data_IF_333262284114
#
_entry.id   IF_333262284114
#
_cell.length_a   1.000
_cell.length_b   1.000
_cell.length_c   1.000
_cell.angle_alpha   90.00
_cell.angle_beta   90.00
_cell.angle_gamma   90.00
#
_symmetry.space_group_name_H-M   'P 1'
#
loop_
_entity.id
_entity.type
_entity.pdbx_description
1 polymer ?
#
# COMPACT_ATOMS: atom_id res chain seq x y z
N UNK A 1 -30.76 -50.06 35.54
CA UNK A 1 -30.58 -48.84 34.67
C UNK A 1 -29.57 -48.52 35.88
N UNK A 2 -28.34 -48.69 36.07
CA UNK A 2 -27.34 -47.93 36.29
C UNK A 2 -26.28 -47.11 35.60
N UNK A 3 -26.44 -46.15 36.02
CA UNK A 3 -25.62 -45.04 34.82
C UNK A 3 -24.30 -44.43 35.79
N UNK A 4 -23.33 -45.34 35.94
CA UNK A 4 -22.24 -45.40 36.33
C UNK A 4 -21.78 -43.74 35.52
N UNK A 5 -21.80 -42.22 36.51
CA UNK A 5 -21.54 -41.00 36.02
C UNK A 5 -19.62 -41.56 36.29
N UNK A 6 -18.84 -41.43 35.43
CA UNK A 6 -17.46 -41.26 35.35
C UNK A 6 -17.34 -39.69 35.68
N UNK A 7 -16.72 -39.73 36.96
CA UNK A 7 -16.65 -38.29 37.81
C UNK A 7 -14.87 -37.98 37.02
N UNK A 8 -14.64 -37.29 36.09
CA UNK A 8 -13.41 -37.12 35.26
C UNK A 8 -12.74 -35.59 36.70
N UNK A 9 -11.86 -36.77 37.70
CA UNK A 9 -10.84 -36.22 38.32
C UNK A 9 -10.22 -34.93 37.91
N UNK A 10 -10.25 -33.86 39.23
CA UNK A 10 -9.36 -32.33 38.22
C UNK A 10 -7.85 -33.22 37.86
N UNK A 11 -7.20 -33.97 38.64
CA UNK A 11 -6.29 -34.69 38.21
C UNK A 11 -5.74 -35.23 36.57
N UNK A 12 -6.49 -35.94 35.98
CA UNK A 12 -6.95 -36.07 34.71
C UNK A 12 -6.94 -34.52 33.86
N UNK A 13 -8.05 -33.91 34.03
CA UNK A 13 -7.34 -32.61 33.20
C UNK A 13 -5.92 -32.38 33.32
N UNK A 14 -5.35 -32.25 34.14
CA UNK A 14 -4.06 -31.92 34.37
C UNK A 14 -3.17 -32.61 33.54
N UNK A 15 -3.33 -33.47 33.29
CA UNK A 15 -2.10 -34.64 32.34
C UNK A 15 -3.15 -34.41 30.91
N UNK A 16 -3.95 -34.47 30.78
CA UNK A 16 -4.66 -33.92 29.33
C UNK A 16 -4.02 -32.80 28.73
N UNK A 17 -4.22 -31.50 29.73
CA UNK A 17 -3.39 -29.98 29.41
C UNK A 17 -1.85 -30.63 29.06
N UNK A 18 -1.29 -31.37 30.02
CA UNK A 18 0.49 -31.52 30.02
C UNK A 18 0.54 -32.54 28.59
N UNK A 19 -0.06 -33.56 28.50
CA UNK A 19 -0.24 -34.17 27.02
C UNK A 19 -0.39 -33.18 25.61
N UNK A 20 -1.86 -32.93 25.63
CA UNK A 20 -1.73 -31.42 24.72
C UNK A 20 -0.95 -30.16 24.60
N UNK A 21 0.08 -29.77 25.43
CA UNK A 21 1.13 -29.07 25.76
C UNK A 21 2.45 -29.55 25.09
N UNK A 22 2.83 -30.71 25.32
CA UNK A 22 3.83 -31.80 24.35
C UNK A 22 3.37 -32.30 23.56
N UNK A 23 2.23 -32.18 22.92
CA UNK A 23 2.00 -32.74 21.57
C UNK A 23 2.33 -30.92 20.27
N UNK A 24 1.88 -30.59 21.47
CA UNK A 24 1.88 -29.29 20.60
C UNK A 24 3.18 -28.48 20.52
N UNK A 25 3.91 -28.71 21.65
CA UNK A 25 5.47 -28.47 21.27
C UNK A 25 6.16 -28.97 20.62
N UNK A 26 5.81 -30.39 20.10
CA UNK A 26 6.42 -31.71 19.43
C UNK A 26 5.98 -31.56 18.03
N UNK A 27 4.88 -30.86 17.70
CA UNK A 27 4.45 -29.97 16.68
C UNK A 27 5.07 -29.36 15.70
N UNK A 28 5.03 -28.27 16.59
CA UNK A 28 5.85 -26.58 16.77
C UNK A 28 7.18 -26.78 16.29
N UNK A 29 7.73 -28.14 17.24
CA UNK A 29 9.68 -27.98 16.75
C UNK A 29 9.46 -29.00 15.61
N UNK A 30 9.14 -30.11 15.29
CA UNK A 30 8.88 -30.84 13.96
C UNK A 30 8.78 -29.60 12.90
N UNK A 31 7.75 -28.89 12.46
CA UNK A 31 7.57 -27.78 12.24
C UNK A 31 8.83 -26.65 11.49
N UNK A 32 9.46 -26.59 12.73
CA UNK A 32 10.82 -25.32 12.73
C UNK A 32 12.05 -26.23 12.06
N UNK A 33 12.08 -28.08 12.24
CA UNK A 33 13.14 -28.65 11.72
C UNK A 33 12.59 -28.47 10.36
N UNK A 34 11.67 -28.50 9.93
CA UNK A 34 11.18 -28.76 8.64
C UNK A 34 11.77 -27.59 8.02
N UNK A 35 11.20 -26.29 8.44
CA UNK A 35 11.96 -25.26 7.88
C UNK A 35 13.00 -24.72 7.85
N UNK A 36 13.68 -24.96 8.86
CA UNK A 36 15.31 -25.05 8.69
C UNK A 36 15.70 -25.67 7.92
N UNK A 37 15.25 -27.14 7.15
CA UNK A 37 15.83 -27.68 6.01
C UNK A 37 15.81 -27.32 4.67
N UNK A 38 14.68 -26.91 4.79
CA UNK A 38 14.06 -26.13 3.34
C UNK A 38 14.89 -24.77 2.96
N UNK A 39 15.62 -24.08 4.19
CA UNK A 39 16.28 -23.21 4.21
C UNK A 39 17.40 -23.55 4.02
N UNK A 40 17.92 -24.39 4.37
CA UNK A 40 19.44 -25.15 3.46
C UNK A 40 19.49 -25.17 2.79
N UNK A 41 18.42 -25.89 1.96
CA UNK A 41 18.45 -26.84 0.42
C UNK A 41 18.33 -25.63 -0.44
N UNK A 42 17.40 -24.17 0.03
CA UNK A 42 17.45 -23.06 -0.53
C UNK A 42 19.34 -22.42 -0.56
N UNK A 43 19.75 -22.23 0.19
CA UNK A 43 20.88 -21.59 0.39
C UNK A 43 22.37 -22.63 -0.49
N UNK A 44 21.80 -23.75 -0.52
CA UNK A 44 22.79 -24.92 -1.36
C UNK A 44 22.66 -24.21 -2.52
N UNK A 45 21.14 -24.17 -3.19
CA UNK A 45 20.99 -23.70 -4.37
C UNK A 45 21.31 -22.85 -4.80
N UNK A 46 21.33 -21.70 -4.14
CA UNK A 46 21.66 -20.50 -4.27
C UNK A 46 23.23 -20.63 -4.38
N UNK A 47 24.25 -21.38 -3.88
CA UNK A 47 25.48 -21.08 -3.95
C UNK A 47 25.83 -21.84 -5.07
N UNK A 48 24.78 -22.80 -5.32
CA UNK A 48 25.26 -23.75 -6.42
C UNK A 48 25.53 -22.87 -8.10
N UNK A 49 24.15 -22.27 -7.99
CA UNK A 49 23.98 -21.69 -9.25
C UNK A 49 25.03 -20.06 -9.32
N UNK A 50 25.38 -19.50 -7.96
CA UNK A 50 26.74 -18.84 -7.77
C UNK A 50 28.44 -19.43 -8.47
N UNK A 51 28.20 -20.67 -7.92
CA UNK A 51 29.47 -21.50 -8.10
C UNK A 51 29.69 -21.81 -9.52
N UNK A 52 28.38 -22.49 -10.06
CA UNK A 52 28.48 -22.53 -11.64
C UNK A 52 28.17 -21.23 -12.59
N UNK A 53 29.21 -20.67 -12.40
CA UNK A 53 29.59 -19.69 -13.35
C UNK A 53 29.47 -20.19 -14.86
N UNK A 54 28.21 -19.73 -15.62
CA UNK A 54 27.86 -19.70 -16.73
C UNK A 54 29.27 -19.50 -17.70
N UNK A 55 30.39 -20.86 -17.98
CA UNK A 55 31.41 -20.68 -18.65
C UNK A 55 30.63 -21.27 -20.17
N UNK A 56 30.16 -20.24 -21.04
CA UNK A 56 29.72 -20.03 -22.05
C UNK A 56 31.32 -20.82 -22.79
N UNK A 57 31.80 -21.62 -24.01
CA UNK A 57 32.76 -21.77 -25.03
C UNK A 57 32.26 -20.91 -26.34
N UNK A 58 33.71 -19.85 -25.75
CA UNK A 58 34.17 -19.06 -26.94
C UNK A 58 34.10 -19.58 -28.56
N UNK A 59 33.43 -18.89 -29.25
CA UNK A 59 33.94 -18.83 -30.74
C UNK A 59 35.00 -17.72 -31.31
N UNK A 60 36.01 -17.58 -31.87
CA UNK A 60 36.91 -16.73 -32.84
C UNK A 60 36.13 -15.30 -33.17
N UNK A 61 37.12 -14.40 -33.69
CA UNK A 61 36.65 -12.96 -33.33
C UNK A 61 35.80 -12.50 -34.38
N UNK A 62 34.93 -11.95 -34.46
CA UNK A 62 34.56 -10.67 -35.32
C UNK A 62 34.10 -9.33 -34.50
N UNK A 63 34.46 -8.10 -34.52
CA UNK A 63 34.51 -6.97 -33.91
C UNK A 63 33.20 -6.65 -33.67
N UNK A 64 33.07 -6.33 -32.81
CA UNK A 64 32.05 -5.09 -32.94
C UNK A 64 31.53 -5.05 -31.59
N UNK A 65 31.46 -3.87 -30.33
CA UNK A 65 31.40 -2.91 -29.68
C UNK A 65 30.88 -4.09 -28.33
N UNK A 66 31.30 -3.79 -27.19
CA UNK A 66 31.50 -3.85 -26.07
C UNK A 66 29.50 -3.71 -25.59
N UNK A 67 28.87 -4.54 -25.46
CA UNK A 67 27.55 -4.35 -24.42
C UNK A 67 27.59 -5.66 -22.88
N UNK A 68 28.42 -5.35 -21.63
CA UNK A 68 28.15 -5.56 -20.72
C UNK A 68 26.56 -4.97 -20.42
N UNK A 69 25.51 -5.56 -20.32
CA UNK A 69 24.31 -5.66 -19.86
C UNK A 69 23.46 -6.58 -19.74
N UNK A 70 23.16 -7.07 -19.04
CA UNK A 70 21.97 -7.92 -18.14
C UNK A 70 20.99 -6.88 -17.39
N UNK A 71 20.12 -6.79 -18.30
CA UNK A 71 19.11 -5.87 -17.72
C UNK A 71 17.93 -6.45 -16.68
N UNK A 72 18.02 -6.72 -15.60
CA UNK A 72 16.78 -7.24 -14.82
C UNK A 72 15.28 -6.00 -15.28
N UNK A 73 14.80 -6.40 -16.23
CA UNK A 73 13.48 -5.76 -16.56
C UNK A 73 12.36 -5.50 -15.61
N UNK A 74 12.93 -4.35 -15.29
CA UNK A 74 11.88 -3.34 -14.11
C UNK A 74 10.73 -2.91 -14.70
N UNK A 75 9.08 -2.42 -13.89
CA UNK A 75 8.43 -1.36 -14.72
C UNK A 75 9.23 0.02 -14.27
N UNK A 76 8.81 0.88 -15.06
CA UNK A 76 9.21 2.27 -14.99
C UNK A 76 9.29 2.88 -13.63
N UNK A 77 8.04 2.88 -13.15
CA UNK A 77 8.20 2.60 -11.95
C UNK A 77 8.80 2.68 -10.91
N UNK A 78 9.30 0.79 -11.12
CA UNK A 78 10.26 0.46 -10.02
C UNK A 78 11.63 1.07 -10.60
N UNK A 79 11.95 1.03 -11.54
CA UNK A 79 13.43 1.76 -11.90
C UNK A 79 13.29 3.14 -11.42
N UNK A 80 12.07 4.05 -11.20
CA UNK A 80 12.63 5.31 -11.18
C UNK A 80 12.28 5.49 -9.46
N UNK A 81 11.55 4.43 -8.61
CA UNK A 81 11.62 4.22 -7.18
C UNK A 81 12.79 4.24 -6.77
N UNK A 82 13.33 3.24 -7.27
CA UNK A 82 14.93 2.22 -6.91
C UNK A 82 16.28 3.61 -7.06
N UNK A 83 15.95 4.22 -8.26
CA UNK A 83 17.07 4.95 -8.14
C UNK A 83 16.55 6.80 -6.99
N UNK A 84 15.75 7.01 -6.76
CA UNK A 84 15.47 8.26 -6.11
C UNK A 84 15.04 7.68 -4.59
N UNK A 85 15.32 6.03 -4.12
CA UNK A 85 15.50 5.48 -2.84
C UNK A 85 15.98 6.42 -2.18
N UNK A 86 17.03 6.59 -2.04
CA UNK A 86 18.28 7.00 -0.85
C UNK A 86 17.29 8.68 -0.84
N UNK A 87 17.00 9.53 -2.32
CA UNK A 87 16.26 10.66 -1.89
C UNK A 87 14.94 10.65 -1.04
N UNK A 88 14.27 9.64 -1.21
CA UNK A 88 13.08 9.76 -0.53
C UNK A 88 12.99 9.39 0.81
N UNK A 89 13.93 8.48 1.57
CA UNK A 89 14.76 8.00 2.63
C UNK A 89 14.87 8.92 3.16
N UNK A 90 15.88 10.09 3.01
CA UNK A 90 16.67 11.31 3.70
C UNK A 90 15.55 12.20 3.76
N UNK A 91 14.37 12.69 2.52
CA UNK A 91 13.59 13.54 2.80
C UNK A 91 12.61 13.10 4.06
N UNK A 92 12.14 12.40 4.71
CA UNK A 92 11.25 11.18 4.96
C UNK A 92 11.67 11.28 6.49
N UNK A 93 12.91 10.80 6.51
CA UNK A 93 13.76 10.89 7.51
C UNK A 93 14.06 11.96 8.56
N UNK A 94 14.49 13.22 7.23
CA UNK A 94 14.32 14.59 8.28
C UNK A 94 12.56 15.45 8.07
N UNK A 95 12.10 14.78 7.94
CA UNK A 95 10.27 15.26 8.41
C UNK A 95 9.39 14.07 9.15
N UNK A 96 10.33 13.82 10.31
CA UNK A 96 9.52 13.14 11.02
C UNK A 96 7.73 12.50 11.38
N UNK A 97 7.36 13.75 11.45
CA UNK A 97 5.82 14.29 11.68
C UNK A 97 5.15 13.73 10.18
N UNK A 98 5.57 13.92 8.87
CA UNK A 98 5.33 13.75 7.61
C UNK A 98 5.07 12.50 7.26
N UNK A 99 5.98 10.85 8.01
CA UNK A 99 6.27 10.13 7.72
C UNK A 99 4.71 8.91 8.30
N UNK A 100 4.43 9.76 9.27
CA UNK A 100 2.80 8.87 9.90
C UNK A 100 1.71 9.44 9.11
N UNK A 101 1.92 11.16 8.72
CA UNK A 101 0.86 11.62 8.15
C UNK A 101 0.63 10.41 6.32
N UNK A 102 2.36 10.31 5.89
CA UNK A 102 1.77 9.25 4.24
C UNK A 102 1.48 8.54 4.52
N UNK A 103 2.40 7.55 5.61
CA UNK A 103 1.74 6.24 6.20
C UNK A 103 0.20 6.03 6.24
N UNK A 104 -0.57 7.09 6.70
CA UNK A 104 -1.91 6.88 7.36
C UNK A 104 -2.53 7.06 5.70
N UNK A 105 -1.62 7.81 4.80
CA UNK A 105 -2.60 7.99 3.42
C UNK A 105 -2.48 6.79 2.23
N UNK A 106 -1.32 6.11 3.01
CA UNK A 106 -1.31 5.08 2.48
C UNK A 106 -1.86 4.25 2.60
N UNK A 107 -2.29 3.73 3.84
CA UNK A 107 -3.15 2.80 4.25
C UNK A 107 -4.60 3.15 3.90
N UNK A 108 -5.27 4.43 3.68
CA UNK A 108 -6.44 4.68 3.63
C UNK A 108 -6.44 4.55 1.92
N UNK A 109 -5.29 4.63 0.85
CA UNK A 109 -5.43 4.39 -0.48
C UNK A 109 -5.52 2.99 -0.72
N UNK A 110 -5.50 1.73 0.27
CA UNK A 110 -5.10 0.26 0.11
C UNK A 110 -3.67 0.12 -0.24
N UNK A 111 -3.07 0.71 -0.65
CA UNK A 111 -1.38 0.91 -0.96
C UNK A 111 -0.49 -0.44 -0.43
N UNK A 112 -0.91 0.11 0.67
CA UNK A 112 0.36 -0.47 1.79
C UNK A 112 -1.08 -1.87 2.75
N UNK A 113 -0.29 -2.78 3.18
CA UNK A 113 -1.10 -3.66 4.39
C UNK A 113 -0.84 -2.71 5.52
N UNK A 114 -1.87 -3.22 6.67
CA UNK A 114 -1.72 -2.93 8.25
C UNK A 114 -0.43 -3.66 8.60
N UNK A 115 -0.08 -4.56 8.29
CA UNK A 115 1.59 -5.37 8.92
C UNK A 115 2.47 -3.82 8.41
N UNK A 116 2.86 -3.63 6.92
CA UNK A 116 3.58 -2.14 6.82
C UNK A 116 3.17 -0.99 7.71
N UNK A 117 1.74 -0.48 8.04
CA UNK A 117 1.16 0.74 8.39
C UNK A 117 1.98 0.38 10.46
N UNK A 118 1.23 -0.67 10.77
CA UNK A 118 2.06 -0.80 12.43
C UNK A 118 3.64 -0.62 12.48
N UNK A 119 4.42 -1.48 11.71
CA UNK A 119 5.44 -1.62 11.48
C UNK A 119 6.15 -0.01 11.67
N UNK A 120 5.51 0.96 11.08
CA UNK A 120 6.37 2.32 10.41
C UNK A 120 5.55 3.03 11.47
N UNK A 121 4.21 2.68 12.11
CA UNK A 121 3.42 3.63 13.26
C UNK A 121 4.50 3.98 14.47
N UNK A 122 4.94 2.60 14.76
CA UNK A 122 5.70 2.62 16.28
C UNK A 122 6.36 3.69 16.38
N UNK A 123 6.71 4.61 17.07
CA UNK A 123 7.61 5.74 17.55
C UNK A 123 8.49 5.08 18.49
N UNK A 124 9.01 4.53 19.00
CA UNK A 124 10.33 3.49 19.23
C UNK A 124 11.77 3.23 18.07
N UNK A 125 10.98 3.58 16.91
CA UNK A 125 12.05 3.53 15.67
C UNK A 125 12.77 5.20 15.24
N UNK A 126 13.83 5.16 15.15
CA UNK A 126 14.03 6.71 14.66
C UNK A 126 13.80 7.01 13.32
N UNK A 127 13.24 8.32 13.31
CA UNK A 127 13.01 8.40 11.68
C UNK A 127 13.51 7.69 10.61
N UNK A 128 15.05 7.53 10.36
CA UNK A 128 15.49 7.32 9.16
C UNK A 128 15.03 5.16 9.08
N UNK A 129 14.80 4.74 10.23
CA UNK A 129 14.37 3.77 10.15
C UNK A 129 12.98 3.24 9.77
N UNK A 130 12.05 4.51 10.03
CA UNK A 130 10.28 4.14 9.64
C UNK A 130 10.84 5.07 8.28
N UNK A 131 11.21 5.76 8.13
CA UNK A 131 11.54 6.41 6.51
C UNK A 131 11.89 4.87 5.33
N UNK A 132 12.98 4.42 5.94
CA UNK A 132 14.04 3.12 4.98
C UNK A 132 12.58 1.78 5.00
N UNK A 133 12.00 1.41 6.40
CA UNK A 133 10.95 0.29 6.04
C UNK A 133 9.57 0.63 5.33
N UNK A 134 9.12 2.19 5.40
CA UNK A 134 8.48 2.53 4.63
C UNK A 134 8.58 2.39 2.93
N UNK A 135 9.88 3.00 2.92
CA UNK A 135 10.21 3.23 1.31
C UNK A 135 10.45 1.43 0.64
N UNK A 136 11.21 1.10 1.51
CA UNK A 136 11.27 -0.36 0.99
C UNK A 136 10.52 -1.39 0.76
N UNK A 137 9.13 -1.26 1.88
CA UNK A 137 7.56 -1.83 1.37
C UNK A 137 7.10 -1.36 0.59
N UNK A 138 7.18 -0.15 -0.02
CA UNK A 138 6.36 0.80 -1.20
C UNK A 138 7.13 -0.01 -3.17
N UNK A 139 8.82 -0.03 -2.75
CA UNK A 139 9.48 -0.77 -3.37
C UNK A 139 9.02 -1.94 -3.75
N UNK A 140 9.18 -3.46 -2.59
CA UNK A 140 8.68 -4.58 -2.71
C UNK A 140 7.07 -4.15 -3.37
N UNK A 141 6.15 -3.91 -2.50
CA UNK A 141 4.97 -3.48 -3.47
C UNK A 141 4.82 -3.11 -4.84
N UNK A 142 5.62 -2.13 -5.13
CA UNK A 142 5.72 -1.71 -6.76
C UNK A 142 6.16 -2.66 -7.79
N UNK A 143 7.09 -3.47 -7.20
CA UNK A 143 8.36 -4.81 -8.19
C UNK A 143 7.19 -5.65 -8.06
N UNK A 144 6.50 -6.16 -7.26
CA UNK A 144 4.99 -7.54 -7.15
C UNK A 144 3.79 -6.95 -7.63
N UNK A 145 3.39 -5.96 -7.93
CA UNK A 145 1.86 -6.03 -7.77
C UNK A 145 1.47 -5.81 -9.48
N UNK A 146 0.40 -6.62 -9.90
CA UNK A 146 0.06 -6.74 -10.94
C UNK A 146 -0.06 -5.00 -12.37
N UNK A 147 -0.38 -3.93 -11.03
CA UNK A 147 -0.27 -2.70 -11.65
C UNK A 147 0.80 -1.96 -11.10
N UNK A 148 1.85 -1.80 -11.14
CA UNK A 148 2.99 -0.92 -10.59
C UNK A 148 2.29 0.73 -10.69
N UNK A 149 1.77 1.12 -11.70
CA UNK A 149 2.12 2.38 -12.24
C UNK A 149 0.48 2.75 -11.34
N UNK A 150 -0.87 1.87 -11.22
CA UNK A 150 -1.84 2.50 -10.29
C UNK A 150 -1.27 2.20 -8.61
N UNK A 151 -0.28 2.14 -8.39
CA UNK A 151 0.81 1.98 -6.91
C UNK A 151 1.33 3.24 -6.82
N UNK A 152 2.52 3.86 -7.78
CA UNK A 152 3.18 4.86 -8.29
C UNK A 152 2.53 6.16 -8.36
N UNK A 153 1.15 6.18 -9.03
CA UNK A 153 0.51 7.12 -8.81
C UNK A 153 -0.23 7.75 -7.98
N UNK A 154 -0.48 6.38 -6.87
CA UNK A 154 -1.17 6.37 -5.40
C UNK A 154 -0.35 7.14 -4.59
N UNK A 155 1.34 6.57 -4.43
CA UNK A 155 2.18 7.01 -3.93
C UNK A 155 2.13 8.50 -4.02
N UNK A 156 2.30 9.26 -5.66
CA UNK A 156 2.52 10.25 -6.38
C UNK A 156 1.27 11.47 -5.38
N UNK A 157 0.05 10.64 -5.41
CA UNK A 157 -1.26 11.29 -5.14
C UNK A 157 -1.01 11.75 -3.29
N UNK A 158 -0.30 10.84 -2.60
CA UNK A 158 -0.02 10.61 -1.11
C UNK A 158 0.86 11.98 -0.97
N UNK A 159 2.19 12.01 -1.91
CA UNK A 159 3.46 12.85 -1.13
C UNK A 159 2.74 14.10 -1.65
N UNK A 160 1.63 14.28 -2.33
CA UNK A 160 1.11 16.03 -3.10
C UNK A 160 0.07 16.19 -1.38
N UNK A 161 -0.53 15.15 -0.76
CA UNK A 161 -1.38 15.03 0.23
C UNK A 161 -0.56 15.64 1.29
N UNK A 162 0.78 14.80 1.69
CA UNK A 162 1.24 15.40 2.91
C UNK A 162 2.22 16.39 2.76
N UNK A 163 2.06 17.30 1.26
CA UNK A 163 2.54 18.45 1.28
C UNK A 163 4.32 18.39 0.23
N UNK A 164 4.75 17.26 0.24
CA UNK A 164 5.90 16.60 -0.73
C UNK A 164 6.00 16.86 -2.11
N UNK A 165 5.39 18.18 -2.34
CA UNK A 165 4.94 18.36 -3.44
C UNK A 165 6.27 18.06 -4.79
N UNK A 166 7.57 18.80 -4.51
CA UNK A 166 8.72 18.62 -5.11
C UNK A 166 9.21 17.35 -5.27
N UNK A 167 8.90 16.27 -4.07
CA UNK A 167 9.57 14.86 -5.01
C UNK A 167 8.42 14.13 -5.55
N UNK A 168 6.88 14.59 -5.40
CA UNK A 168 5.95 14.07 -6.27
C UNK A 168 6.45 14.37 -7.37
N UNK A 169 6.82 15.92 -8.03
CA UNK A 169 6.91 15.70 -9.32
C UNK A 169 8.06 15.64 -9.88
N UNK A 170 9.28 15.59 -8.81
CA UNK A 170 10.10 14.91 -9.69
C UNK A 170 10.20 13.45 -9.64
N UNK A 171 9.59 12.63 -9.10
CA UNK A 171 8.98 11.04 -9.44
C UNK A 171 8.67 10.80 -10.67
N UNK A 172 7.30 11.98 -10.79
CA UNK A 172 6.41 12.11 -12.38
C UNK A 172 7.26 12.27 -13.49
N UNK A 173 7.99 13.07 -13.28
CA UNK A 173 8.80 13.23 -14.51
C UNK A 173 10.11 12.52 -14.35
N UNK A 174 10.84 11.74 -13.67
CA UNK A 174 11.48 11.10 -13.87
C UNK A 174 10.92 9.44 -14.67
N UNK A 175 9.84 8.73 -14.22
CA UNK A 175 8.94 7.46 -15.01
C UNK A 175 8.57 8.81 -15.84
N UNK A 176 8.16 9.62 -16.65
CA UNK A 176 7.84 9.99 -17.78
C UNK A 176 8.84 9.81 -18.91
N UNK A 177 10.23 9.75 -18.66
CA UNK A 177 11.27 9.91 -19.07
C UNK A 177 12.24 8.55 -19.51
N UNK A 178 11.15 7.93 -18.60
CA UNK A 178 11.61 5.96 -18.66
C UNK A 178 10.21 5.35 -19.30
N UNK A 179 9.47 6.39 -20.15
CA UNK A 179 8.07 5.68 -20.88
C UNK A 179 7.03 5.25 -19.32
N UNK A 180 6.86 5.36 -18.39
CA UNK A 180 5.54 5.43 -17.44
C UNK A 180 4.19 6.64 -17.84
N UNK A 181 3.26 5.76 -18.09
CA UNK A 181 2.35 6.75 -18.02
C UNK A 181 1.76 6.74 -16.82
N UNK A 182 2.07 7.87 -16.14
CA UNK A 182 0.85 7.84 -14.69
C UNK A 182 -0.25 8.85 -15.15
N UNK A 183 -1.36 7.62 -14.90
CA UNK A 183 -2.82 8.58 -14.85
C UNK A 183 -3.64 8.74 -13.44
N UNK A 184 -3.17 9.91 -13.45
CA UNK A 184 -3.41 10.73 -12.63
C UNK A 184 -5.09 10.98 -12.46
N UNK A 185 -6.15 10.11 -12.16
CA UNK A 185 -7.53 10.18 -11.92
C UNK A 185 -7.85 11.23 -11.86
N UNK A 186 -8.53 12.09 -12.73
CA UNK A 186 -8.94 13.38 -12.52
C UNK A 186 -10.53 13.22 -12.20
N UNK A 187 -9.86 13.74 -10.64
CA UNK A 187 -10.69 14.35 -9.94
C UNK A 187 -12.10 15.11 -10.58
N UNK A 188 -13.49 14.95 -10.36
CA UNK A 188 -14.09 15.35 -11.43
C UNK A 188 -14.14 16.74 -10.79
N UNK A 189 -14.05 17.54 -11.81
CA UNK A 189 -14.25 19.13 -12.35
C UNK A 189 -15.16 18.98 -12.20
N UNK A 190 -16.47 19.43 -11.22
CA UNK A 190 -17.64 20.14 -11.64
C UNK A 190 -17.24 21.28 -12.55
N UNK A 191 -17.60 21.20 -13.93
CA UNK A 191 -17.56 22.20 -14.75
C UNK A 191 -18.51 23.07 -14.26
N UNK A 192 -18.23 24.27 -13.40
CA UNK A 192 -19.35 25.36 -13.43
C UNK A 192 -19.10 26.36 -15.02
N UNK A 193 -20.15 25.78 -16.08
CA UNK A 193 -20.57 26.96 -16.84
C UNK A 193 -20.87 28.13 -16.21
N UNK A 194 -20.33 29.32 -16.86
CA UNK A 194 -21.27 30.38 -16.90
C UNK A 194 -22.41 30.55 -17.05
N UNK A 195 -23.34 31.05 -16.22
CA UNK A 195 -25.05 31.05 -16.19
C UNK A 195 -24.87 32.53 -17.39
N UNK A 196 -25.47 32.47 -18.22
CA UNK A 196 -25.77 33.79 -18.95
C UNK A 196 -26.58 34.48 -18.25
N UNK A 197 -26.77 35.78 -18.15
CA UNK A 197 -27.65 36.84 -17.44
C UNK A 197 -28.70 36.80 -18.56
N UNK A 198 -29.84 35.91 -18.52
CA UNK A 198 -31.39 36.26 -19.05
C UNK A 198 -31.37 37.81 -19.12
N UNK A 199 -31.57 38.85 -19.52
CA UNK A 199 -31.94 40.39 -19.60
C UNK A 199 -33.43 39.81 -19.71
N UNK A 200 -33.84 41.33 -19.01
CA UNK A 200 -35.35 41.66 -19.21
C UNK A 200 -36.12 42.11 -19.96
N UNK A 201 -37.22 41.54 -20.48
CA UNK A 201 -38.39 42.71 -21.32
C UNK A 201 -39.77 42.61 -20.59
N UNK A 202 -40.40 43.55 -19.97
CA UNK A 202 -41.43 43.35 -19.45
C UNK A 202 -42.20 43.66 -20.53
N UNK A 203 -43.01 43.01 -20.78
CA UNK A 203 -44.69 43.23 -21.10
C UNK A 203 -46.30 43.01 -19.76
N UNK A 204 -46.55 44.21 -19.38
CA UNK A 204 -47.62 44.32 -18.91
C UNK A 204 -48.65 43.36 -19.45
N UNK A 205 -49.79 42.82 -18.49
CA UNK A 205 -51.35 43.14 -17.99
C UNK A 205 -51.63 41.83 -17.41
N UNK A 206 -52.36 42.59 -16.11
CA UNK A 206 -52.93 42.30 -14.83
C UNK A 206 -53.90 41.71 -15.76
N UNK A 207 -55.29 41.41 -15.20
CA UNK A 207 -55.91 41.43 -13.83
C UNK A 207 -56.08 40.61 -12.57
N UNK A 208 -56.07 40.66 -11.46
CA UNK A 208 -56.03 40.10 -10.46
C UNK A 208 -57.74 39.94 -10.00
N UNK A 209 -58.08 39.31 -9.03
CA UNK A 209 -57.58 37.87 -8.50
C UNK A 209 -58.81 36.78 -8.33
N UNK A 210 -58.73 35.87 -7.76
CA UNK A 210 -59.63 35.06 -6.58
C UNK A 210 -59.03 34.60 -5.15
N UNK A 211 -59.30 34.83 -4.20
CA UNK A 211 -58.82 34.75 -3.48
C UNK A 211 -59.97 33.39 -2.56
N UNK A 212 -58.93 32.46 -2.31
CA UNK A 212 -59.57 31.49 -0.90
C UNK A 212 -58.10 31.03 -0.22
N UNK A 213 -58.23 31.76 0.98
CA UNK A 213 -57.19 31.31 2.28
C UNK A 213 -57.66 29.82 2.73
N UNK A 214 -56.90 29.27 3.34
CA UNK A 214 -56.89 28.78 4.34
C UNK A 214 -55.27 28.08 5.15
N UNK A 215 -54.81 28.77 5.57
CA UNK A 215 -54.45 28.31 7.68
C UNK A 215 -53.82 27.15 7.26
N UNK A 216 -52.65 26.84 7.76
CA UNK A 216 -51.99 27.34 8.80
C UNK A 216 -52.59 25.21 9.93
N UNK A 217 -51.10 24.82 9.73
CA UNK A 217 -51.20 23.85 11.12
C UNK A 217 -49.24 23.25 11.32
N UNK A 218 -49.02 24.37 12.21
CA UNK A 218 -47.55 24.12 13.42
C UNK A 218 -47.84 22.29 14.05
N UNK A 219 -47.33 21.40 14.02
CA UNK A 219 -47.33 20.34 14.92
C UNK A 219 -45.98 20.14 15.43
N UNK A 220 -45.88 20.72 16.96
CA UNK A 220 -45.23 20.65 17.74
C UNK A 220 -45.87 20.26 19.11
N UNK A 221 -45.63 18.83 19.68
CA UNK A 221 -45.81 18.78 21.15
C UNK A 221 -45.57 17.11 20.95
N UNK A 222 -44.59 16.94 21.79
CA UNK A 222 -44.20 16.41 23.41
C UNK A 222 -44.41 15.12 23.83
N UNK A 223 -43.86 14.40 24.55
CA UNK A 223 -43.77 13.69 25.28
C UNK A 223 -44.75 12.56 25.46
N UNK A 224 -44.54 11.00 25.80
CA UNK A 224 -44.59 10.58 26.88
C UNK A 224 -43.32 9.67 27.27
#
# INVERSE_FOLDING_TARGET
>A
MSVTSTVIGDEGILEYFIELLFMLRCTTFMWLIMIMIVISFLVSISIAIINKGFKVPLPSPTEEKEQQQFPMEGSPEYITMKEMLADLVDLLAGNAAVILQLNNHLLSLTIIPYGVYSAVAHLNHTPNERATRLINSLLTIIQTHSNPNRVFSSLITALQKVGLNNMASKLMEKSRMKGGHINLEQQPSVSEGPLQPVDVTAQSHTPQPTITGSQSSFYSYYCH
#
